data_IF_847730197028
#
_entry.id   IF_847730197028
#
_cell.length_a   1.000
_cell.length_b   1.000
_cell.length_c   1.000
_cell.angle_alpha   90.00
_cell.angle_beta   90.00
_cell.angle_gamma   90.00
#
_symmetry.space_group_name_H-M   'P 1'
#
loop_
_entity.id
_entity.type
_entity.pdbx_description
1 polymer ?
#
# COMPACT_ATOMS: atom_id res chain seq x y z
N UNK A 1 12.04 -12.50 2.97
CA UNK A 1 10.78 -12.01 3.76
C UNK A 1 9.94 -13.27 3.40
N UNK A 2 9.65 -14.81 4.13
CA UNK A 2 8.84 -15.18 4.24
C UNK A 2 7.64 -15.35 5.41
N UNK A 3 7.87 -14.32 6.49
CA UNK A 3 7.38 -14.98 7.31
C UNK A 3 6.03 -14.06 7.54
N UNK A 4 6.11 -12.82 7.06
CA UNK A 4 5.30 -10.97 6.70
C UNK A 4 4.84 -10.49 5.96
N UNK A 5 3.48 -10.79 5.49
CA UNK A 5 2.77 -10.25 4.43
C UNK A 5 2.34 -8.72 4.71
N UNK A 6 2.60 -7.18 4.21
CA UNK A 6 2.29 -5.97 4.17
C UNK A 6 0.83 -6.25 3.00
N UNK A 7 0.05 -5.90 3.87
CA UNK A 7 -1.25 -5.36 2.57
C UNK A 7 -1.09 -3.87 2.54
N UNK A 8 -1.20 -3.02 1.37
CA UNK A 8 -1.69 -1.61 1.48
C UNK A 8 -2.24 -1.31 0.62
N UNK A 9 -3.15 -0.79 0.94
CA UNK A 9 -4.27 -0.55 -0.41
C UNK A 9 -4.63 1.20 0.04
N UNK A 10 -4.50 2.14 -0.91
CA UNK A 10 -4.74 3.38 -0.92
C UNK A 10 -6.19 3.97 -0.85
N UNK A 11 -6.97 3.21 -1.08
CA UNK A 11 -8.50 2.93 -0.88
C UNK A 11 -9.63 4.70 -1.46
N UNK A 12 -8.69 5.29 -2.46
CA UNK A 12 -9.50 6.36 -2.69
C UNK A 12 -10.08 6.32 -4.10
N UNK A 13 -9.59 5.19 -4.62
CA UNK A 13 -10.50 5.21 -6.04
C UNK A 13 -12.03 4.59 -6.18
N UNK A 14 -12.82 5.57 -7.13
CA UNK A 14 -14.17 5.27 -7.13
C UNK A 14 -14.24 3.79 -8.41
N UNK A 15 -14.46 2.61 -8.69
CA UNK A 15 -15.12 2.01 -9.30
C UNK A 15 -15.88 2.29 -10.04
N UNK A 16 -15.41 2.57 -11.33
CA UNK A 16 -16.29 3.29 -12.28
C UNK A 16 -17.02 2.23 -13.56
N UNK A 17 -16.84 0.78 -13.17
CA UNK A 17 -17.62 -0.58 -13.52
C UNK A 17 -18.71 -0.90 -13.39
N UNK A 18 -19.75 0.26 -12.51
CA UNK A 18 -21.30 -0.03 -12.82
C UNK A 18 -21.58 -0.66 -11.17
N UNK A 19 -20.58 -1.22 -10.45
CA UNK A 19 -20.76 -2.07 -9.28
C UNK A 19 -20.35 -0.95 -7.79
N UNK A 20 -21.00 0.62 -7.73
CA UNK A 20 -20.89 1.07 -6.50
C UNK A 20 -21.28 0.48 -5.09
N UNK A 21 -19.98 0.68 -4.49
CA UNK A 21 -19.97 -0.36 -3.24
C UNK A 21 -19.92 1.13 -1.98
N UNK A 22 -20.51 0.93 -0.94
CA UNK A 22 -21.61 1.74 -0.66
C UNK A 22 -20.29 2.70 0.36
N UNK A 23 -21.11 4.30 0.36
CA UNK A 23 -20.37 5.01 0.74
C UNK A 23 -20.45 4.74 2.40
N UNK A 24 -19.49 5.55 3.32
CA UNK A 24 -18.07 6.10 2.89
C UNK A 24 -17.45 5.38 2.24
N UNK A 25 -16.14 5.38 1.83
CA UNK A 25 -15.50 4.86 0.78
C UNK A 25 -14.71 4.68 2.23
N UNK A 26 -13.70 2.80 1.96
CA UNK A 26 -13.29 1.73 2.74
C UNK A 26 -12.04 2.84 3.72
N UNK A 27 -11.56 4.09 2.68
CA UNK A 27 -10.33 4.65 3.31
C UNK A 27 -9.00 4.50 2.73
N UNK A 28 -7.58 4.42 3.49
CA UNK A 28 -6.67 3.76 3.71
C UNK A 28 -6.36 2.57 4.34
N UNK A 29 -6.25 1.59 3.86
CA UNK A 29 -5.62 0.15 4.69
C UNK A 29 -4.93 -0.38 4.96
N UNK A 30 -3.94 -0.49 5.64
CA UNK A 30 -2.92 -1.53 6.14
C UNK A 30 -3.43 -2.78 6.70
N UNK A 31 -3.17 -3.68 6.13
CA UNK A 31 -2.86 -5.22 6.95
C UNK A 31 -1.43 -5.51 7.08
N UNK A 32 -1.24 -6.05 7.94
CA UNK A 32 0.00 -6.78 8.77
C UNK A 32 -0.12 -8.03 8.89
N UNK A 33 0.20 -9.18 8.11
CA UNK A 33 -0.23 -11.07 8.50
C UNK A 33 1.11 -11.84 8.81
N UNK A 34 1.07 -12.03 9.89
CA UNK A 34 2.10 -13.44 9.93
C UNK A 34 1.84 -14.62 8.79
N UNK A 35 2.26 -15.04 8.03
CA UNK A 35 1.39 -15.94 7.49
C UNK A 35 2.27 -17.46 7.96
N UNK A 36 3.19 -17.31 8.24
CA UNK A 36 3.52 -19.04 9.32
C UNK A 36 2.66 -19.03 10.18
N UNK A 37 2.72 -17.74 11.44
CA UNK A 37 1.57 -18.15 12.59
C UNK A 37 -0.02 -18.40 12.17
N UNK A 38 -0.45 -17.67 10.96
CA UNK A 38 -1.37 -17.25 10.66
C UNK A 38 -2.07 -17.42 9.04
N UNK A 39 -1.53 -18.89 8.52
CA UNK A 39 -1.95 -18.84 7.12
C UNK A 39 -2.99 -18.80 6.16
N UNK A 40 -4.07 -18.41 6.97
CA UNK A 40 -5.68 -18.02 6.47
C UNK A 40 -5.47 -16.40 6.62
N UNK A 41 -4.43 -15.49 7.23
CA UNK A 41 -4.44 -14.12 7.27
C UNK A 41 -5.57 -13.58 8.06
N UNK A 42 -6.20 -14.23 9.02
CA UNK A 42 -7.16 -13.46 10.09
C UNK A 42 -6.61 -12.78 10.73
N UNK A 43 -6.19 -12.35 11.41
CA UNK A 43 -5.60 -11.85 12.21
C UNK A 43 -4.80 -10.49 11.50
N UNK A 44 -5.23 -9.26 11.65
CA UNK A 44 -4.59 -7.82 11.15
C UNK A 44 -3.38 -7.32 12.31
N UNK A 45 -2.16 -7.24 11.95
CA UNK A 45 -1.29 -6.88 13.33
C UNK A 45 -1.15 -5.54 12.95
N UNK A 46 -1.50 -4.97 11.88
CA UNK A 46 -0.80 -3.54 11.31
C UNK A 46 -0.93 -2.35 12.79
N UNK A 47 -2.06 -2.27 13.41
CA UNK A 47 -2.39 -1.61 14.11
C UNK A 47 -1.74 -1.35 15.65
N UNK A 48 -1.24 -2.92 16.00
CA UNK A 48 -0.29 -3.12 16.86
C UNK A 48 1.04 -2.06 17.16
N UNK A 49 1.03 -1.75 18.55
CA UNK A 49 2.20 -0.66 18.66
C UNK A 49 4.01 -1.60 18.56
N UNK A 50 3.60 -3.00 18.65
CA UNK A 50 5.05 -3.87 18.79
C UNK A 50 5.28 -3.86 17.12
N UNK A 51 4.38 -3.87 16.41
CA UNK A 51 4.92 -4.28 14.77
C UNK A 51 5.11 -2.79 14.32
N UNK A 52 4.80 -1.92 14.70
CA UNK A 52 5.36 -0.16 13.83
C UNK A 52 6.66 -0.53 13.12
N UNK A 53 7.37 -1.20 13.71
CA UNK A 53 9.28 -1.11 12.39
C UNK A 53 8.96 -1.71 11.71
N UNK A 54 8.32 -2.94 11.99
CA UNK A 54 7.92 -3.86 11.19
C UNK A 54 7.91 -3.21 10.09
N UNK A 55 5.98 -3.06 10.40
CA UNK A 55 5.39 -2.23 8.82
C UNK A 55 6.06 -0.99 8.43
N UNK A 56 7.24 0.00 9.03
CA UNK A 56 7.51 0.62 8.15
C UNK A 56 9.12 -0.07 7.10
N UNK A 57 9.68 -1.07 7.75
CA UNK A 57 10.26 -1.83 6.95
C UNK A 57 9.72 -2.41 5.77
N UNK A 58 8.44 -2.93 5.82
CA UNK A 58 7.82 -3.89 4.75
C UNK A 58 6.80 -2.41 4.16
N UNK A 59 6.91 -1.55 4.31
CA UNK A 59 6.55 0.04 3.56
C UNK A 59 7.98 0.13 2.65
N UNK A 60 9.23 0.52 3.51
CA UNK A 60 10.01 1.06 2.47
C UNK A 60 10.36 0.00 1.72
N UNK A 61 10.37 -1.25 1.63
CA UNK A 61 10.33 -2.33 0.97
C UNK A 61 9.49 -2.13 -0.29
N UNK A 62 8.10 -2.02 0.26
CA UNK A 62 7.22 -2.02 -0.75
C UNK A 62 7.11 -0.62 -2.32
N UNK A 63 8.13 0.49 -1.34
CA UNK A 63 8.58 1.30 -2.07
C UNK A 63 9.37 1.49 -2.96
N UNK A 64 10.26 0.74 -2.79
CA UNK A 64 11.75 0.24 -3.57
C UNK A 64 11.19 -0.50 -4.34
N UNK A 65 10.42 -1.61 -4.06
CA UNK A 65 9.65 -2.55 -5.23
C UNK A 65 9.04 -1.56 -6.65
N UNK A 66 7.99 -0.07 -5.80
CA UNK A 66 7.26 0.90 -6.55
C UNK A 66 8.30 1.72 -7.63
N UNK A 67 9.56 1.70 -7.13
CA UNK A 67 10.55 2.76 -7.38
C UNK A 67 11.15 2.51 -8.92
N UNK A 68 11.63 1.03 -8.87
CA UNK A 68 12.06 0.11 -9.30
C UNK A 68 11.24 -0.34 -10.37
N UNK A 69 10.11 -0.60 -10.33
CA UNK A 69 9.01 -0.50 -11.58
C UNK A 69 8.31 0.39 -12.18
N UNK A 70 8.02 1.05 -11.71
CA UNK A 70 7.19 2.35 -12.20
C UNK A 70 8.40 3.57 -12.33
N UNK A 71 7.99 3.79 -14.00
CA UNK A 71 8.70 4.97 -14.82
C UNK A 71 8.36 6.71 -13.81
N UNK A 72 7.56 6.86 -13.44
CA UNK A 72 7.08 7.72 -13.08
C UNK A 72 7.81 7.88 -11.76
N UNK A 73 8.49 7.11 -10.75
CA UNK A 73 9.16 7.67 -10.14
C UNK A 73 10.11 8.19 -9.67
N UNK A 74 11.09 8.48 -11.21
CA UNK A 74 12.37 9.84 -11.68
C UNK A 74 11.49 11.16 -11.15
N UNK A 75 10.17 11.42 -11.34
CA UNK A 75 9.33 12.41 -10.73
C UNK A 75 8.67 12.69 -9.75
N UNK A 76 9.19 11.67 -8.68
CA UNK A 76 8.53 12.17 -7.31
C UNK A 76 9.79 13.42 -6.67
N UNK A 77 8.51 14.49 -6.18
CA UNK A 77 9.72 15.50 -5.11
C UNK A 77 10.32 14.92 -4.11
N UNK A 78 11.92 15.79 -3.87
CA UNK A 78 12.48 15.20 -2.80
C UNK A 78 12.31 15.24 -1.48
N UNK A 79 11.50 14.10 -0.60
CA UNK A 79 11.54 14.66 1.08
C UNK A 79 10.15 14.28 0.66
N UNK A 80 9.39 13.68 0.25
CA UNK A 80 8.01 13.64 0.20
C UNK A 80 7.97 12.16 1.02
N UNK A 81 6.69 12.10 2.21
CA UNK A 81 6.96 11.43 3.22
C UNK A 81 6.61 9.75 2.49
N UNK A 82 7.11 8.84 3.06
CA UNK A 82 7.33 7.57 1.96
C UNK A 82 5.65 6.61 1.82
N UNK A 83 4.86 7.06 2.69
CA UNK A 83 3.54 6.88 2.26
C UNK A 83 2.76 7.16 1.15
N UNK A 84 3.24 8.95 1.39
CA UNK A 84 2.50 9.68 -0.30
C UNK A 84 3.52 9.37 -1.09
N UNK A 85 4.33 8.73 -1.59
CA UNK A 85 5.05 8.40 -2.17
C UNK A 85 4.89 7.42 -2.67
N UNK A 86 4.59 6.34 -1.84
CA UNK A 86 3.62 4.87 -2.10
C UNK A 86 2.51 5.38 -2.88
N UNK A 87 1.33 5.93 -2.30
CA UNK A 87 0.35 6.59 -2.83
C UNK A 87 0.48 7.18 -4.44
N UNK A 88 1.54 7.44 -4.89
CA UNK A 88 1.88 8.43 -5.71
C UNK A 88 2.32 7.08 -6.77
N UNK A 89 3.29 6.47 -6.64
CA UNK A 89 3.45 5.42 -7.02
C UNK A 89 2.43 3.71 -7.70
N UNK A 90 1.60 3.80 -6.94
CA UNK A 90 0.37 2.70 -6.55
C UNK A 90 -0.83 3.50 -7.64
N UNK A 91 -0.57 4.95 -8.62
CA UNK A 91 -1.33 5.26 -9.42
C UNK A 91 -1.09 5.07 -10.90
N UNK A 92 -1.64 3.70 -11.17
CA UNK A 92 -1.58 3.29 -12.81
C UNK A 92 -1.43 4.19 -14.04
N UNK A 93 -0.28 4.02 -14.90
CA UNK A 93 0.35 4.77 -15.71
C UNK A 93 -0.36 5.09 -16.49
N UNK A 94 -1.66 4.86 -16.73
CA UNK A 94 -2.80 5.34 -17.96
C UNK A 94 -3.39 6.77 -17.81
N UNK A 95 -2.78 7.56 -16.74
CA UNK A 95 -3.23 9.13 -16.59
C UNK A 95 -2.05 9.89 -16.66
N UNK A 96 -1.12 9.32 -17.90
CA UNK A 96 -0.19 10.61 -17.98
C UNK A 96 -0.18 10.02 -20.12
N UNK A 97 -1.81 10.55 -20.24
CA UNK A 97 -2.36 11.70 -21.28
C UNK A 97 -3.46 11.59 -21.64
N UNK A 98 -3.31 13.01 -21.12
CA UNK A 98 -4.96 13.92 -21.77
C UNK A 98 -3.69 15.48 -21.85
#
# INVERSE_FOLDING_TARGET
TEQWKLVYTKGDRDRTDGYETAHPRPGKLRRLYDVVADPGETTNLASRPEYRALVADLESKLYDRLREANPAASSLPAGLPREAAIDRLLRAPEEVSR
#
